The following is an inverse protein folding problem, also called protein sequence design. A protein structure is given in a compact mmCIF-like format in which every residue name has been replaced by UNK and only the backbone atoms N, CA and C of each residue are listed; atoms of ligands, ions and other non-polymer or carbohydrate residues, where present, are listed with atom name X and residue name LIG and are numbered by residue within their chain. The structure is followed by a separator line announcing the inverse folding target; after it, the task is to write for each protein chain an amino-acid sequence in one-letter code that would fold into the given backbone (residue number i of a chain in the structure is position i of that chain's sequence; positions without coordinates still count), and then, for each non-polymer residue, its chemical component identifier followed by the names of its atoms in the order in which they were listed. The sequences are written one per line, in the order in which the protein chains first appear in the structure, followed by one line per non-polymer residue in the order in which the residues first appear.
data_IF_949959187052
#
_entry.id   IF_949959187052
#
_cell.length_a   1.000
_cell.length_b   1.000
_cell.length_c   1.000
_cell.angle_alpha   90.00
_cell.angle_beta   90.00
_cell.angle_gamma   90.00
#
_symmetry.space_group_name_H-M   'P 1'
#
loop_
_entity.id
_entity.type
_entity.pdbx_description
1 polymer ?
#
# COMPACT_ATOMS: atom_id res chain seq x y z
N UNK A 1 -3.53 1.13 14.24
CA UNK A 1 -4.11 2.15 13.44
C UNK A 1 -3.14 3.05 12.49
N UNK A 2 -2.21 3.90 13.15
CA UNK A 2 -0.92 4.51 13.23
C UNK A 2 -0.22 4.11 13.06
N UNK A 3 0.43 2.93 12.98
CA UNK A 3 1.95 1.59 12.90
C UNK A 3 2.32 2.38 12.46
N UNK A 4 2.85 2.49 11.23
CA UNK A 4 4.19 3.37 10.39
C UNK A 4 3.86 4.81 11.10
N UNK A 5 3.00 5.91 10.76
CA UNK A 5 2.72 7.11 10.59
C UNK A 5 3.12 7.98 11.96
N UNK A 6 3.82 7.18 12.96
CA UNK A 6 4.67 7.85 14.34
C UNK A 6 6.34 8.19 13.62
N UNK A 7 6.61 8.10 11.94
CA UNK A 7 8.14 8.39 11.67
C UNK A 7 8.04 9.84 11.05
N UNK A 8 9.05 9.95 11.08
CA UNK A 8 9.69 11.38 10.25
C UNK A 8 9.22 11.48 9.06
N UNK A 9 9.82 10.07 8.19
CA UNK A 9 9.94 10.05 7.07
C UNK A 9 10.16 8.28 7.07
N UNK A 10 9.35 8.27 5.69
CA UNK A 10 9.20 6.16 5.37
C UNK A 10 10.38 6.08 4.33
N UNK A 11 11.90 5.89 4.44
CA UNK A 11 12.64 5.44 3.11
C UNK A 11 12.53 4.67 2.09
N UNK A 12 11.10 3.75 2.55
CA UNK A 12 10.59 2.59 1.51
C UNK A 12 9.35 2.59 1.17
N UNK A 13 8.43 3.69 1.30
CA UNK A 13 7.32 3.85 1.64
C UNK A 13 6.38 3.87 0.04
N UNK A 14 7.77 4.30 -0.83
CA UNK A 14 7.30 4.58 -2.23
C UNK A 14 7.26 3.11 -2.90
N UNK A 15 7.89 1.86 -2.50
CA UNK A 15 8.34 1.08 -3.10
C UNK A 15 6.96 -0.47 -2.82
N UNK A 16 6.99 -1.17 -3.87
CA UNK A 16 6.28 -2.04 -4.16
C UNK A 16 7.22 -3.20 -3.08
N UNK A 17 5.84 -4.34 -2.39
CA UNK A 17 6.99 -5.38 -1.84
C UNK A 17 7.96 -6.15 -2.70
N UNK A 18 7.48 -6.37 -3.36
CA UNK A 18 8.67 -7.22 -4.95
C UNK A 18 9.55 -6.48 -4.93
N UNK A 19 9.58 -4.80 -5.17
CA UNK A 19 10.81 -4.20 -5.18
C UNK A 19 11.96 -3.61 -4.13
N UNK A 20 11.15 -3.94 -2.62
CA UNK A 20 11.79 -3.93 -1.40
C UNK A 20 12.48 -5.22 -1.04
N UNK A 21 12.00 -6.20 -1.86
CA UNK A 21 13.10 -7.75 -1.90
C UNK A 21 13.89 -7.75 -2.67
N UNK A 22 13.84 -7.09 -3.85
CA UNK A 22 14.72 -6.68 -5.20
C UNK A 22 16.08 -5.64 -4.84
N UNK A 23 15.87 -4.72 -3.73
CA UNK A 23 16.52 -4.10 -3.60
C UNK A 23 17.35 -4.17 -2.38
N UNK A 24 16.66 -5.52 -1.29
CA UNK A 24 17.19 -6.11 -0.18
C UNK A 24 18.34 -6.69 -0.95
N UNK A 25 18.45 -7.64 -1.78
CA UNK A 25 19.38 -8.67 -2.63
C UNK A 25 20.66 -7.10 -3.17
N UNK A 26 20.00 -6.09 -3.71
CA UNK A 26 21.15 -5.60 -3.98
C UNK A 26 22.07 -5.07 -2.88
N UNK A 27 21.45 -4.68 -1.94
CA UNK A 27 21.96 -4.18 -0.29
C UNK A 27 22.62 -5.59 0.63
N UNK A 28 22.27 -6.43 -0.13
CA UNK A 28 23.48 -7.68 0.28
C UNK A 28 22.44 -8.33 1.53
N UNK A 29 21.51 -7.42 2.05
CA UNK A 29 20.43 -8.15 3.20
C UNK A 29 20.57 -9.53 3.11
N UNK A 30 20.91 -10.11 4.65
CA UNK A 30 21.26 -11.77 4.63
C UNK A 30 19.80 -12.43 4.34
N UNK A 31 20.29 -13.47 3.32
CA UNK A 31 19.18 -14.30 2.79
C UNK A 31 18.26 -14.98 4.02
N UNK A 32 18.66 -15.60 4.73
CA UNK A 32 17.54 -15.47 6.38
C UNK A 32 16.00 -14.79 6.36
N UNK A 33 16.88 -13.28 5.96
CA UNK A 33 15.58 -12.13 6.31
C UNK A 33 15.11 -11.99 4.79
N UNK A 34 15.63 -11.87 3.54
CA UNK A 34 14.67 -11.84 2.48
C UNK A 34 13.77 -13.04 2.42
N UNK A 35 14.36 -14.19 2.65
CA UNK A 35 13.43 -15.58 2.15
C UNK A 35 12.33 -15.80 3.86
N UNK A 36 12.19 -14.69 4.21
CA UNK A 36 11.03 -14.88 6.02
C UNK A 36 9.67 -14.50 5.19
N UNK A 37 8.84 -14.89 5.39
CA UNK A 37 7.70 -14.86 4.58
C UNK A 37 7.02 -13.52 5.43
N UNK A 38 6.19 -12.23 4.75
CA UNK A 38 5.82 -11.11 5.66
C UNK A 38 4.41 -12.32 6.27
N UNK A 39 4.26 -11.09 7.55
CA UNK A 39 3.46 -11.71 8.53
C UNK A 39 3.06 -10.39 9.46
N UNK A 40 2.02 -10.32 9.70
CA UNK A 40 1.71 -9.52 10.80
C UNK A 40 1.81 -10.07 12.43
N UNK A 41 2.57 -11.03 12.73
CA UNK A 41 2.65 -11.98 13.62
C UNK A 41 1.59 -11.60 14.95
N UNK A 42 0.35 -11.68 14.41
CA UNK A 42 -0.83 -11.49 15.47
C UNK A 42 -0.85 -13.16 15.79
N UNK A 43 -0.65 -14.48 14.94
CA UNK A 43 -1.49 -15.42 15.56
C UNK A 43 -0.10 -16.12 14.65
N UNK A 44 -0.19 -17.85 15.35
CA UNK A 44 1.21 -18.54 14.52
C UNK A 44 0.42 -19.16 13.23
N UNK A 45 1.62 -19.12 12.44
CA UNK A 45 1.83 -19.32 10.96
C UNK A 45 0.59 -18.72 9.83
N UNK A 46 0.24 -17.23 10.75
CA UNK A 46 0.07 -16.07 9.52
C UNK A 46 0.90 -15.70 8.87
N UNK A 47 0.59 -15.20 7.50
CA UNK A 47 1.04 -14.97 6.21
C UNK A 47 0.13 -13.81 5.74
N UNK A 48 0.39 -12.89 5.61
CA UNK A 48 0.11 -11.97 4.79
C UNK A 48 -1.05 -12.50 3.32
N UNK A 49 0.08 -13.14 2.37
CA UNK A 49 -0.47 -13.71 1.56
C UNK A 49 -2.14 -14.87 1.59
N UNK A 50 -2.08 -15.27 2.93
CA UNK A 50 -3.08 -16.12 3.36
C UNK A 50 -4.25 -15.22 3.51
N UNK A 51 -4.07 -14.74 4.22
CA UNK A 51 -5.40 -13.96 4.47
C UNK A 51 -5.93 -13.00 2.94
N UNK A 52 -4.86 -12.42 2.30
CA UNK A 52 -5.41 -11.87 1.55
C UNK A 52 -5.87 -12.45 0.24
N UNK A 53 -5.63 -13.95 -0.22
CA UNK A 53 -5.33 -14.66 -1.11
C UNK A 53 -5.06 -14.35 -2.34
N UNK A 54 -4.03 -14.13 -2.17
CA UNK A 54 -3.37 -13.78 -3.40
C UNK A 54 -1.81 -13.65 -3.03
N UNK A 55 -1.02 -13.48 -3.62
CA UNK A 55 0.77 -13.23 -3.86
C UNK A 55 0.73 -11.86 -3.75
N UNK A 56 1.68 -11.54 -3.48
CA UNK A 56 2.42 -9.90 -3.62
C UNK A 56 3.09 -9.80 -4.88
N UNK A 57 3.13 -10.76 -5.59
CA UNK A 57 3.47 -10.60 -7.16
C UNK A 57 2.04 -10.72 -8.00
N UNK A 58 0.88 -10.92 -7.48
CA UNK A 58 -0.18 -10.84 -8.22
C UNK A 58 -0.54 -9.20 -7.74
N UNK A 59 -0.19 -9.15 -6.49
CA UNK A 59 -1.09 -7.69 -5.63
C UNK A 59 0.34 -6.47 -6.83
N UNK A 60 1.10 -6.38 -6.31
CA UNK A 60 1.65 -5.20 -6.76
C UNK A 60 1.86 -5.01 -8.70
N UNK A 61 1.57 -6.17 -9.31
CA UNK A 61 1.79 -6.08 -10.63
C UNK A 61 0.18 -5.38 -11.04
N UNK A 62 -1.36 -6.15 -10.47
CA UNK A 62 -2.21 -5.10 -10.11
C UNK A 62 -2.29 -3.91 -9.86
N UNK A 63 -1.78 -3.41 -8.85
CA UNK A 63 -1.19 -1.68 -8.34
C UNK A 63 -0.43 -1.22 -9.33
N UNK A 64 0.16 -1.66 -9.67
CA UNK A 64 1.05 -0.86 -10.66
C UNK A 64 0.05 -0.65 -12.01
N UNK A 65 -0.74 -1.14 -12.74
CA UNK A 65 -1.43 -1.09 -13.74
C UNK A 65 -2.60 -0.10 -13.40
N UNK A 66 -3.44 -0.36 -12.29
CA UNK A 66 -4.39 0.80 -11.21
C UNK A 66 -4.44 2.04 -11.34
N UNK A 67 -2.34 2.26 -10.85
CA UNK A 67 -1.73 3.37 -10.82
C UNK A 67 -2.06 4.04 -12.22
N UNK A 68 -1.70 3.50 -12.98
CA UNK A 68 -1.85 4.37 -14.66
C UNK A 68 -2.86 4.19 -15.08
N UNK A 69 -4.47 4.20 -14.11
CA UNK A 69 -5.21 4.12 -14.48
C UNK A 69 -6.03 3.52 -15.80
N UNK A 70 -5.42 2.04 -16.19
CA UNK A 70 -6.33 1.22 -16.56
C UNK A 70 -7.11 0.63 -16.25
N UNK A 71 -7.86 -0.01 -17.25
CA UNK A 71 -9.44 -0.79 -17.10
C UNK A 71 -9.13 -2.35 -16.41
N UNK A 72 -10.24 -2.62 -15.50
CA UNK A 72 -9.82 -4.02 -15.29
C UNK A 72 -9.28 -5.07 -16.28
N UNK A 73 -10.95 -5.12 -17.46
CA UNK A 73 -9.77 -5.83 -18.83
C UNK A 73 -8.75 -6.16 -19.39
N UNK A 74 -8.01 -4.40 -19.07
CA UNK A 74 -6.63 -4.55 -19.58
C UNK A 74 -5.80 -4.96 -18.71
N UNK A 75 -5.76 -4.57 -17.57
CA UNK A 75 -5.22 -5.72 -16.38
C UNK A 75 -5.21 -6.74 -16.35
N UNK A 76 -6.37 -7.57 -16.80
CA UNK A 76 -6.17 -8.44 -16.37
C UNK A 76 -5.75 -9.82 -17.63
N UNK A 77 -6.01 -8.73 -18.77
CA UNK A 77 -4.62 -9.24 -19.85
C UNK A 77 -3.39 -8.65 -20.18
N UNK A 78 -3.22 -7.95 -18.92
CA UNK A 78 -1.50 -7.93 -18.69
C UNK A 78 -1.25 -8.28 -17.76
N UNK A 79 -1.95 -8.63 -16.70
CA UNK A 79 -0.83 -9.44 -15.64
C UNK A 79 -1.58 -11.10 -15.61
N UNK A 80 -2.32 -11.60 -16.31
CA UNK A 80 -2.98 -12.76 -15.96
C UNK A 80 -4.12 -12.81 -14.69
N UNK A 81 -4.07 -12.06 -13.79
CA UNK A 81 -4.77 -11.79 -12.50
C UNK A 81 -6.25 -11.88 -13.19
N UNK A 82 -6.94 -12.46 -12.28
CA UNK A 82 -8.26 -12.94 -12.96
C UNK A 82 -9.35 -11.50 -12.23
N UNK A 83 -10.22 -11.12 -12.68
CA UNK A 83 -11.27 -10.18 -12.43
C UNK A 83 -11.40 -9.81 -11.28
N UNK A 84 -11.51 -11.11 -10.48
CA UNK A 84 -12.58 -11.08 -9.27
C UNK A 84 -11.16 -10.76 -8.18
N UNK A 85 -10.45 -11.50 -8.83
CA UNK A 85 -9.23 -10.56 -8.10
C UNK A 85 -8.80 -9.38 -8.06
N UNK A 86 -8.43 -9.01 -9.00
CA UNK A 86 -8.49 -7.78 -9.04
C UNK A 86 -9.60 -6.93 -8.67
N UNK A 87 -10.86 -7.17 -8.51
CA UNK A 87 -11.90 -6.40 -7.99
C UNK A 87 -11.75 -6.11 -6.53
N UNK A 88 -11.25 -7.39 -5.70
CA UNK A 88 -11.16 -7.52 -4.94
C UNK A 88 -9.69 -6.79 -4.22
N UNK A 89 -8.69 -6.59 -5.12
CA UNK A 89 -7.64 -5.96 -4.53
C UNK A 89 -8.32 -4.11 -4.62
N UNK A 90 -8.84 -4.06 -5.85
CA UNK A 90 -9.71 -2.53 -5.88
C UNK A 90 -10.49 -2.37 -4.50
N UNK A 91 -11.04 -3.27 -3.49
CA UNK A 91 -12.02 -2.94 -2.67
C UNK A 91 -11.02 -2.67 -1.70
N UNK A 92 -9.73 -3.84 -1.19
CA UNK A 92 -8.92 -3.40 -0.16
C UNK A 92 -8.07 -2.19 -0.61
N UNK A 93 -7.77 -1.73 -1.45
CA UNK A 93 -7.34 -0.33 -1.52
C UNK A 93 -8.23 0.81 -1.48
N UNK A 94 -9.81 0.69 -1.68
CA UNK A 94 -10.61 1.45 -1.67
C UNK A 94 -11.32 1.75 0.20
N UNK A 95 -10.94 0.54 0.79
CA UNK A 95 -11.17 0.57 2.00
C UNK A 95 -10.06 1.25 2.96
N UNK A 96 -9.21 0.68 2.68
CA UNK A 96 -7.18 1.11 3.22
C UNK A 96 -7.35 2.51 3.14
N UNK A 97 -7.76 3.62 2.61
CA UNK A 97 -8.28 5.20 2.29
C UNK A 97 -7.58 5.78 3.63
N UNK A 98 -8.10 5.26 4.73
CA UNK A 98 -7.79 6.10 5.95
C UNK A 98 -6.43 5.61 6.69
N UNK A 99 -6.07 5.13 6.25
CA UNK A 99 -4.63 4.57 6.59
C UNK A 99 -3.93 5.87 5.35
N UNK A 100 -4.09 6.07 4.61
CA UNK A 100 -3.33 7.23 3.79
C UNK A 100 -3.31 8.38 3.57
N UNK A 101 -4.93 8.69 4.55
CA UNK A 101 -5.35 10.34 4.86
C UNK A 101 -5.17 10.63 6.25
N UNK A 102 -4.87 11.67 6.27
CA UNK A 102 -5.10 12.04 8.21
C UNK A 102 -6.75 12.33 8.17
N UNK A 103 -6.92 11.74 9.68
CA UNK A 103 -7.97 11.86 10.18
C UNK A 103 -9.07 13.26 9.83
N UNK A 104 -10.07 13.21 9.28
CA UNK A 104 -11.03 14.73 9.21
C UNK A 104 -11.18 15.49 10.31
N UNK A 105 -10.77 17.01 10.33
CA UNK A 105 -10.53 17.81 11.41
C UNK A 105 -12.17 18.14 11.36
N UNK A 106 -13.12 18.66 12.24
CA UNK A 106 -14.47 19.20 12.41
C UNK A 106 -13.95 20.61 12.24
N UNK A 107 -14.33 21.77 11.19
CA UNK A 107 -14.02 22.86 11.37
C UNK A 107 -15.24 23.21 12.58
N UNK A 108 -14.97 23.96 13.18
CA UNK A 108 -15.64 24.73 14.14
C UNK A 108 -15.66 26.24 14.05
N UNK A 109 -15.07 26.86 13.05
CA UNK A 109 -14.76 28.13 12.65
C UNK A 109 -13.73 28.33 11.37
N UNK A 110 -13.74 29.83 11.12
CA UNK A 110 -13.16 30.04 10.06
C UNK A 110 -11.59 29.29 9.62
N UNK A 111 -10.98 28.86 10.71
CA UNK A 111 -9.48 28.56 10.27
C UNK A 111 -9.61 28.06 11.70
N UNK A 112 -8.39 26.73 10.77
CA UNK A 112 -8.39 25.22 11.85
C UNK A 112 -6.81 25.40 11.92
N UNK A 113 -5.82 26.08 13.05
CA UNK A 113 -4.66 25.65 13.42
C UNK A 113 -3.94 24.79 13.18
N UNK A 114 -2.61 24.82 12.40
CA UNK A 114 -1.60 23.46 11.95
C UNK A 114 -3.03 22.54 10.88
N UNK A 115 -3.99 22.77 10.36
CA UNK A 115 -4.50 22.27 8.97
C UNK A 115 -4.41 23.38 7.69
N UNK A 116 -5.05 24.28 8.27
CA UNK A 116 -5.12 25.67 7.23
C UNK A 116 -3.83 25.86 6.34
N UNK A 117 -2.51 25.67 7.52
CA UNK A 117 -0.97 26.20 6.98
C UNK A 117 -0.24 24.75 6.15
N UNK A 118 -1.20 23.54 6.07
CA UNK A 118 -0.76 22.00 5.51
C UNK A 118 -1.24 22.32 3.98
N UNK A 119 -2.56 22.98 3.44
CA UNK A 119 -3.06 23.13 2.35
C UNK A 119 -2.10 23.87 1.33
N UNK A 120 -1.24 23.10 0.45
CA UNK A 120 -0.31 23.46 -0.50
C UNK A 120 -1.02 24.67 -1.21
N UNK A 121 0.06 25.79 -0.99
CA UNK A 121 -0.25 27.07 -1.39
C UNK A 121 -0.43 26.97 -3.00
N UNK A 122 -1.04 26.01 -3.68
CA UNK A 122 -1.31 26.17 -5.17
C UNK A 122 -2.91 25.59 -5.68
N UNK A 123 -3.54 25.37 -4.33
CA UNK A 123 -5.33 25.48 -4.83
C UNK A 123 -5.92 26.85 -4.57
N UNK A 124 -5.82 28.33 -4.63
CA UNK A 124 -6.11 29.41 -5.40
C UNK A 124 -5.87 29.53 -6.85
#
# INVERSE_FOLDING_TARGET
KWGDGGTDFLPIGDLYKTQVFELGKILDIPSEILVRKPTAELWPDQTDEQEFGFTYDELDNVLSELERFNAVSKINEKTGVSVEKIDKIRGLVRASIHKRVFPPVCKIGLRTVGLDWRETIGSQ
#
